data_IF_451202367601
#
_entry.id   IF_451202367601
#
_cell.length_a   1.000
_cell.length_b   1.000
_cell.length_c   1.000
_cell.angle_alpha   90.00
_cell.angle_beta   90.00
_cell.angle_gamma   90.00
#
_symmetry.space_group_name_H-M   'P 1'
#
loop_
_entity.id
_entity.type
_entity.pdbx_description
1 polymer ?
#
# COMPACT_ATOMS: atom_id res chain seq x y z
N UNK A 1 10.55 5.36 16.91
CA UNK A 1 10.67 4.49 15.80
C UNK A 1 9.13 4.59 15.33
N UNK A 2 9.78 4.53 13.90
CA UNK A 2 8.08 4.78 13.11
C UNK A 2 7.17 3.88 12.99
N UNK A 3 5.93 4.40 13.41
CA UNK A 3 4.90 2.90 13.65
C UNK A 3 4.37 2.61 12.26
N UNK A 4 4.82 2.99 11.23
CA UNK A 4 4.37 2.04 10.38
C UNK A 4 5.30 2.08 8.82
N UNK A 5 5.88 1.06 8.37
CA UNK A 5 6.58 1.27 7.01
C UNK A 5 6.28 2.22 5.96
N UNK A 6 7.37 1.88 4.76
CA UNK A 6 6.41 3.12 4.09
C UNK A 6 5.21 2.59 3.05
N UNK A 7 5.54 1.39 3.03
CA UNK A 7 4.40 0.66 2.39
C UNK A 7 3.24 0.75 2.93
N UNK A 8 3.03 0.89 4.13
CA UNK A 8 1.70 0.64 5.31
C UNK A 8 1.34 2.42 5.07
N UNK A 9 2.06 3.49 4.88
CA UNK A 9 1.78 4.41 5.04
C UNK A 9 1.54 5.15 3.55
N UNK A 10 1.87 4.66 2.33
CA UNK A 10 1.41 4.67 0.95
C UNK A 10 -0.18 4.06 1.26
N UNK A 11 -0.24 3.12 1.08
CA UNK A 11 -1.58 2.15 1.27
C UNK A 11 -2.97 3.20 1.93
N UNK A 12 -2.19 3.24 3.18
CA UNK A 12 -3.40 4.12 4.02
C UNK A 12 -3.73 5.43 3.58
N UNK A 13 -2.81 6.22 2.57
CA UNK A 13 -2.86 7.32 2.05
C UNK A 13 -3.66 7.39 0.92
N UNK A 14 -3.57 6.39 -0.03
CA UNK A 14 -4.18 6.18 -1.17
C UNK A 14 -5.74 5.67 -0.95
N UNK A 15 -6.37 4.79 0.34
CA UNK A 15 -7.45 4.86 0.59
C UNK A 15 -8.07 6.06 1.03
N UNK A 16 -7.46 6.85 2.07
CA UNK A 16 -7.98 8.36 2.30
C UNK A 16 -8.25 8.77 1.06
N UNK A 17 -7.60 9.04 0.39
CA UNK A 17 -7.72 10.16 -0.96
C UNK A 17 -8.79 9.47 -2.00
N UNK A 18 -9.28 8.34 -1.24
CA UNK A 18 -10.03 7.78 -2.45
C UNK A 18 -10.33 7.16 -3.28
N UNK A 19 -8.37 6.46 -3.46
CA UNK A 19 -8.14 5.36 -4.79
C UNK A 19 -9.04 3.97 -3.63
N UNK A 20 -9.07 3.29 -5.27
CA UNK A 20 -9.98 2.25 -4.77
C UNK A 20 -9.43 1.08 -5.59
N UNK A 21 -8.83 1.24 -6.42
CA UNK A 21 -8.87 0.47 -7.71
C UNK A 21 -7.07 1.25 -8.40
N UNK A 22 -6.10 0.05 -8.03
CA UNK A 22 -4.67 0.18 -8.44
C UNK A 22 -4.47 -0.98 -9.26
N UNK A 23 -3.83 -0.31 -10.56
CA UNK A 23 -3.32 -1.64 -11.58
C UNK A 23 -1.72 -0.85 -11.55
N UNK A 24 -1.01 -2.54 -11.60
CA UNK A 24 0.37 -2.66 -11.63
C UNK A 24 0.92 -3.61 -12.41
N UNK A 25 2.31 -4.00 -12.44
CA UNK A 25 2.28 -5.40 -12.48
C UNK A 25 3.64 -6.21 -11.35
N UNK A 26 3.17 -7.13 -10.60
CA UNK A 26 3.90 -7.59 -9.05
C UNK A 26 5.47 -7.56 -9.49
N UNK A 27 6.22 -7.43 -9.35
CA UNK A 27 7.89 -7.55 -8.86
C UNK A 27 8.54 -7.01 -7.26
N UNK A 28 9.64 -7.81 -7.16
CA UNK A 28 10.44 -7.85 -5.90
C UNK A 28 10.62 -6.40 -5.60
N UNK A 29 11.12 -5.42 -6.18
CA UNK A 29 10.80 -4.01 -5.47
C UNK A 29 9.86 -3.35 -5.15
N UNK A 30 8.48 -4.03 -5.41
CA UNK A 30 6.72 -4.03 -5.32
C UNK A 30 6.49 -4.58 -4.18
N UNK A 31 7.31 -5.56 -3.86
CA UNK A 31 6.47 -6.39 -2.82
C UNK A 31 5.84 -5.72 -1.52
N UNK A 32 7.44 -5.01 -0.66
CA UNK A 32 6.49 -4.22 0.59
C UNK A 32 5.52 -3.16 0.21
N UNK A 33 4.94 -2.69 -0.81
CA UNK A 33 3.78 -1.85 -1.38
C UNK A 33 2.76 -2.89 -1.41
N UNK A 34 2.73 -3.75 -2.47
CA UNK A 34 2.01 -4.76 -2.62
C UNK A 34 1.25 -5.08 -1.62
N UNK A 35 2.05 -5.85 -0.15
CA UNK A 35 1.85 -6.23 0.33
C UNK A 35 1.31 -5.25 1.62
N UNK A 36 1.62 -3.91 1.56
CA UNK A 36 1.08 -3.33 2.74
C UNK A 36 -0.45 -2.93 2.01
N UNK A 37 -0.41 -2.99 0.14
CA UNK A 37 -1.98 -2.54 -0.35
C UNK A 37 -3.09 -3.81 -0.24
N UNK A 38 -2.50 -4.43 -0.42
CA UNK A 38 -3.22 -6.23 0.41
C UNK A 38 -3.81 -6.57 1.93
N UNK A 39 -2.39 -5.68 2.85
CA UNK A 39 -3.37 -5.91 4.18
C UNK A 39 -3.81 -4.32 4.53
N UNK A 40 -4.22 -3.52 4.17
CA UNK A 40 -4.97 -2.43 4.06
C UNK A 40 -6.28 -2.82 3.81
N UNK A 41 -7.46 -3.30 4.31
CA UNK A 41 -8.78 -3.37 4.65
C UNK A 41 -9.56 -2.49 5.15
N UNK A 42 -10.80 -2.22 4.16
CA UNK A 42 -11.74 -0.75 4.72
C UNK A 42 -12.14 -1.37 5.97
#
# INVERSE_FOLDING_TARGET
>A
MPQMTGGQALAKQLHLEGVRVIFGLPGVQLYHALDALHDEKD
#
